data_IF_116794442182
#
_entry.id   IF_116794442182
#
_cell.length_a   1.000
_cell.length_b   1.000
_cell.length_c   1.000
_cell.angle_alpha   90.00
_cell.angle_beta   90.00
_cell.angle_gamma   90.00
#
_symmetry.space_group_name_H-M   'P 1'
#
loop_
_entity.id
_entity.type
_entity.pdbx_description
1 polymer ?
#
# COMPACT_ATOMS: atom_id res chain seq x y z
N UNK A 1 -3.88 -20.35 -12.66
CA UNK A 1 -3.67 -20.67 -11.54
C UNK A 1 -2.67 -19.39 -11.34
N UNK A 2 -1.01 -19.19 -11.97
CA UNK A 2 -0.48 -18.11 -11.48
C UNK A 2 -0.89 -16.40 -11.61
N UNK A 3 -1.59 -16.35 -11.95
CA UNK A 3 -1.94 -14.55 -11.93
C UNK A 3 -2.96 -14.90 -10.55
N UNK A 4 -3.97 -15.95 -10.47
CA UNK A 4 -4.07 -15.90 -9.28
C UNK A 4 -3.83 -16.22 -7.95
N UNK A 5 -2.50 -17.07 -7.86
CA UNK A 5 -1.31 -16.75 -7.12
C UNK A 5 -0.99 -15.64 -6.47
N UNK A 6 -0.41 -15.13 -7.62
CA UNK A 6 0.07 -13.59 -7.44
C UNK A 6 -0.76 -12.61 -6.56
N UNK A 7 -2.41 -12.52 -7.36
CA UNK A 7 -2.79 -11.73 -6.60
C UNK A 7 -3.53 -12.10 -5.11
N UNK A 8 -3.36 -13.39 -4.52
CA UNK A 8 -3.70 -13.83 -2.80
C UNK A 8 -1.90 -12.88 -2.55
N UNK A 9 -1.04 -13.24 -2.56
CA UNK A 9 0.04 -12.63 -2.14
C UNK A 9 -0.45 -10.53 -2.54
N UNK A 10 -0.81 -10.11 -3.06
CA UNK A 10 -0.82 -9.19 -3.47
C UNK A 10 -1.98 -8.51 -2.26
N UNK A 11 -2.85 -8.99 -2.18
CA UNK A 11 -4.19 -8.76 -1.47
C UNK A 11 -3.67 -8.99 0.22
N UNK A 12 -2.41 -10.10 0.46
CA UNK A 12 -1.78 -10.03 1.84
C UNK A 12 -0.81 -8.81 1.71
N UNK A 13 -0.39 -8.26 0.96
CA UNK A 13 0.36 -7.28 0.88
C UNK A 13 -0.34 -5.73 1.10
N UNK A 14 -1.58 -5.73 0.24
CA UNK A 14 -2.57 -4.27 1.34
C UNK A 14 -2.63 -4.33 2.32
N UNK A 15 -3.16 -5.74 2.52
CA UNK A 15 -3.53 -5.76 4.06
C UNK A 15 -2.54 -5.19 5.21
N UNK A 16 -1.29 -5.89 4.70
CA UNK A 16 -0.27 -5.73 5.96
C UNK A 16 0.04 -3.96 5.64
N UNK A 17 0.16 -3.47 4.39
CA UNK A 17 0.33 -1.65 4.23
C UNK A 17 -0.63 -0.95 4.67
N UNK A 18 -2.04 -1.97 5.08
CA UNK A 18 -3.12 -0.83 5.32
C UNK A 18 -3.19 -1.01 6.71
N UNK A 19 -2.85 -2.08 7.67
CA UNK A 19 -2.43 -2.25 8.45
C UNK A 19 -1.32 -1.46 9.12
N UNK A 20 0.30 -1.09 8.22
CA UNK A 20 1.16 -0.05 8.93
C UNK A 20 0.48 1.04 8.58
N UNK A 21 -0.29 1.64 7.80
CA UNK A 21 -0.70 2.71 7.74
C UNK A 21 -1.66 3.21 9.23
N UNK A 22 -2.66 1.99 9.32
CA UNK A 22 -3.29 2.32 10.56
C UNK A 22 -2.38 2.54 12.17
N UNK A 23 -1.53 1.46 12.29
CA UNK A 23 -0.63 1.45 13.40
C UNK A 23 0.40 2.90 13.14
N UNK A 24 0.11 3.54 12.46
CA UNK A 24 1.16 4.76 12.56
C UNK A 24 0.52 5.54 12.90
N UNK A 25 -1.52 6.22 12.43
CA UNK A 25 -1.84 6.64 13.61
C UNK A 25 -2.12 6.95 15.12
N UNK A 26 -1.77 5.23 15.56
CA UNK A 26 -2.27 4.64 17.15
C UNK A 26 -0.85 5.86 17.88
N UNK A 27 -1.35 6.58 19.23
CA UNK A 27 -0.66 7.56 19.86
C UNK A 27 -0.63 7.06 20.86
N UNK A 28 -1.13 5.97 21.25
CA UNK A 28 -1.17 5.12 23.10
C UNK A 28 -0.26 4.38 22.85
N UNK A 29 0.69 4.26 24.11
CA UNK A 29 1.07 2.95 23.98
C UNK A 29 1.20 1.43 23.60
N UNK A 30 1.09 0.95 23.36
CA UNK A 30 0.71 -0.36 23.46
C UNK A 30 1.04 -1.57 24.09
N UNK A 31 0.97 -2.67 24.03
CA UNK A 31 1.52 -3.84 24.89
C UNK A 31 3.01 -4.09 23.86
N UNK A 32 3.26 -3.92 22.42
CA UNK A 32 4.07 -3.87 21.46
C UNK A 32 4.63 -2.53 21.30
N UNK A 33 5.58 -2.39 20.99
CA UNK A 33 5.75 -0.69 20.46
C UNK A 33 5.66 -0.33 19.27
N UNK A 34 5.57 0.81 19.20
CA UNK A 34 4.67 1.59 17.90
C UNK A 34 6.19 1.33 16.67
N UNK A 35 6.98 1.00 16.97
CA UNK A 35 7.82 1.34 16.05
C UNK A 35 8.38 -0.29 15.44
N UNK A 36 8.60 -1.02 16.36
CA UNK A 36 8.24 -2.40 16.09
C UNK A 36 7.70 -2.63 15.27
N UNK A 37 5.76 -2.36 15.40
CA UNK A 37 4.86 -2.94 14.62
C UNK A 37 4.86 -2.28 13.39
N UNK A 38 5.10 -0.90 13.40
CA UNK A 38 5.47 -0.36 12.23
C UNK A 38 6.36 -1.45 11.15
N UNK A 39 7.50 -1.75 11.47
CA UNK A 39 8.70 -2.29 10.82
C UNK A 39 8.32 -4.05 10.55
N UNK A 40 7.65 -4.76 11.23
CA UNK A 40 7.03 -5.73 10.96
C UNK A 40 6.12 -5.81 10.05
N UNK A 41 4.91 -4.89 9.96
CA UNK A 41 3.82 -4.96 8.97
C UNK A 41 4.96 -4.48 7.44
N UNK A 42 5.82 -3.48 7.53
CA UNK A 42 6.69 -2.72 6.79
C UNK A 42 7.32 -4.04 5.92
N UNK A 43 8.28 -5.03 7.01
CA UNK A 43 8.87 -6.42 5.68
C UNK A 43 7.68 -7.19 5.29
N UNK A 44 6.70 -7.05 6.41
CA UNK A 44 5.91 -8.67 6.20
C UNK A 44 5.59 -8.37 4.36
N UNK A 45 4.40 -6.79 4.18
CA UNK A 45 4.79 -6.23 3.56
C UNK A 45 5.36 -6.15 2.09
N UNK A 46 6.45 -5.55 2.22
CA UNK A 46 7.80 -6.29 1.36
C UNK A 46 7.73 -7.12 0.89
N UNK A 47 7.91 -8.10 2.02
CA UNK A 47 8.53 -9.77 1.09
C UNK A 47 7.06 -10.27 0.68
N UNK A 48 5.50 -9.70 0.96
CA UNK A 48 4.42 -10.69 0.05
C UNK A 48 4.42 -10.24 -1.67
N UNK A 49 4.49 -8.66 -1.23
CA UNK A 49 4.95 -8.20 -2.31
C UNK A 49 6.09 -8.47 -3.56
N UNK A 50 6.85 -8.92 -3.00
CA UNK A 50 8.23 -9.13 -3.29
C UNK A 50 8.17 -11.52 -3.95
N UNK A 51 7.17 -11.59 -3.05
CA UNK A 51 6.45 -12.84 -4.04
C UNK A 51 5.66 -12.94 -5.12
N UNK A 52 4.83 -12.07 -4.90
CA UNK A 52 3.64 -11.69 -5.75
C UNK A 52 4.10 -11.40 -7.15
N UNK A 53 5.60 -10.48 -6.89
CA UNK A 53 6.36 -10.25 -8.18
C UNK A 53 6.94 -10.92 -8.90
N UNK A 54 7.65 -11.55 -8.17
CA UNK A 54 7.86 -12.72 -8.48
C UNK A 54 7.47 -14.10 -9.47
N UNK A 55 6.11 -14.08 -8.72
CA UNK A 55 5.27 -14.98 -9.29
C UNK A 55 4.70 -14.85 -10.55
N UNK A 56 4.64 -13.48 -10.78
CA UNK A 56 4.03 -12.10 -12.36
C UNK A 56 5.58 -12.22 -12.95
N UNK A 57 6.65 -12.73 -12.65
CA UNK A 57 7.74 -12.23 -13.47
C UNK A 57 8.18 -10.84 -13.54
N UNK A 58 7.86 -9.77 -12.18
CA UNK A 58 7.83 -8.68 -12.55
C UNK A 58 7.20 -7.72 -13.90
N UNK A 59 6.16 -8.68 -14.64
CA UNK A 59 5.37 -7.79 -15.88
C UNK A 59 4.29 -6.95 -15.31
N UNK A 60 4.36 -5.69 -15.63
CA UNK A 60 4.06 -4.43 -15.00
C UNK A 60 3.84 -4.11 -13.63
N UNK A 61 5.46 -4.49 -12.97
CA UNK A 61 5.39 -4.22 -11.56
C UNK A 61 5.22 -2.99 -11.12
N UNK A 62 5.95 -2.10 -11.70
CA UNK A 62 5.50 -0.42 -11.39
C UNK A 62 3.93 -0.36 -11.24
N UNK A 63 3.13 0.04 -12.41
CA UNK A 63 1.92 -0.48 -11.92
C UNK A 63 1.05 -1.35 -11.06
N UNK A 64 1.72 -2.60 -10.47
CA UNK A 64 1.00 -3.53 -9.49
C UNK A 64 1.69 -2.82 -8.47
N UNK A 65 2.53 -2.72 -7.74
CA UNK A 65 2.89 -1.74 -7.11
C UNK A 65 2.47 -0.77 -6.34
N UNK A 66 2.60 0.28 -7.48
CA UNK A 66 1.62 1.55 -7.43
C UNK A 66 0.50 1.39 -6.93
N UNK A 67 -0.38 0.90 -7.75
CA UNK A 67 -1.92 0.84 -7.50
C UNK A 67 -1.94 0.16 -5.99
N UNK A 68 -1.34 -1.24 -5.83
CA UNK A 68 -1.56 -1.52 -4.28
C UNK A 68 -1.21 -0.57 -3.22
N UNK A 69 -0.34 0.21 -3.21
CA UNK A 69 0.06 1.20 -2.02
C UNK A 69 -0.97 2.58 -2.66
N UNK A 70 -1.49 2.86 -3.51
CA UNK A 70 -2.90 3.59 -4.03
C UNK A 70 -3.98 3.18 -2.61
N UNK A 71 -4.44 1.77 -3.26
CA UNK A 71 -5.25 0.90 -2.39
C UNK A 71 -5.04 1.33 -0.85
N UNK A 72 -4.05 0.62 -0.48
CA UNK A 72 -3.61 0.82 0.59
C UNK A 72 -4.00 1.95 1.50
N UNK A 73 -3.81 2.78 0.67
CA UNK A 73 -3.21 4.54 0.91
C UNK A 73 -5.05 4.88 1.09
N UNK A 74 -5.94 4.51 0.40
CA UNK A 74 -7.33 5.35 0.01
C UNK A 74 -7.96 4.34 1.14
N UNK A 75 -7.76 2.91 1.62
CA UNK A 75 -8.41 2.01 2.81
C UNK A 75 -8.03 3.02 4.26
N UNK A 76 -6.92 3.10 4.16
CA UNK A 76 -6.33 3.80 5.69
C UNK A 76 -7.29 5.32 5.62
N UNK A 77 -7.29 6.08 4.30
CA UNK A 77 -7.94 7.51 4.18
C UNK A 77 -9.26 7.20 4.73
N UNK A 78 -9.84 6.37 4.06
CA UNK A 78 -11.50 5.89 4.58
C UNK A 78 -11.82 5.76 5.56
N UNK A 79 -10.87 4.77 6.67
CA UNK A 79 -11.17 4.89 7.93
C UNK A 79 -10.75 5.84 8.95
N UNK A 80 -9.66 6.39 8.56
CA UNK A 80 -9.05 8.22 9.33
C UNK A 80 -10.41 8.87 9.29
N UNK A 81 -11.41 8.86 7.85
CA UNK A 81 -12.50 9.72 7.76
C UNK A 81 -13.54 9.15 8.59
N UNK A 82 -13.89 7.52 8.97
CA UNK A 82 -14.76 7.48 9.58
C UNK A 82 -14.20 7.75 10.81
N UNK A 83 -13.27 7.48 11.81
CA UNK A 83 -12.65 7.51 12.83
C UNK A 83 -12.64 9.17 12.93
N UNK A 84 -12.53 10.32 12.10
CA UNK A 84 -12.63 11.64 12.80
C UNK A 84 -14.33 11.86 12.52
N UNK A 85 -15.39 11.35 11.80
CA UNK A 85 -16.68 11.48 11.77
C UNK A 85 -17.17 11.10 13.31
N UNK A 86 -16.90 9.70 14.40
CA UNK A 86 -17.42 9.11 15.19
C UNK A 86 -16.32 8.98 16.13
N UNK A 87 -15.64 10.11 17.08
CA UNK A 87 -14.51 9.79 17.85
C UNK A 87 -14.85 9.69 18.48
N UNK A 88 -15.75 8.89 19.17
CA UNK A 88 -16.70 8.96 20.59
C UNK A 88 -16.77 6.96 20.64
N UNK A 89 -16.67 6.30 19.34
CA UNK A 89 -17.12 5.31 19.18
C UNK A 89 -16.06 4.05 20.21
N UNK A 90 -16.16 3.25 21.01
CA UNK A 90 -15.26 2.30 21.28
C UNK A 90 -15.12 1.16 20.50
N UNK A 91 -13.68 0.85 20.11
CA UNK A 91 -13.36 -0.73 19.26
C UNK A 91 -12.73 -1.13 20.58
N UNK A 92 -12.83 -2.25 19.98
CA UNK A 92 -11.88 -3.54 20.37
C UNK A 92 -10.67 -3.75 19.63
N UNK A 93 -9.08 -3.27 20.44
CA UNK A 93 -8.17 -3.55 20.92
C UNK A 93 -7.92 -4.79 20.47
N UNK A 94 -7.07 -5.29 20.58
CA UNK A 94 -6.85 -6.82 20.43
C UNK A 94 -6.61 -7.21 21.43
N UNK A 95 -6.85 -8.76 22.04
CA UNK A 95 -6.40 -9.13 23.98
C UNK A 95 -7.48 -8.70 24.72
N UNK A 96 -8.94 -8.37 24.13
CA UNK A 96 -9.91 -7.52 24.78
C UNK A 96 -9.61 -6.09 25.30
N UNK A 97 -8.67 -5.52 25.10
CA UNK A 97 -8.57 -3.95 25.39
C UNK A 97 -9.27 -2.77 24.45
N UNK A 98 -10.24 -2.49 25.31
CA UNK A 98 -11.34 -1.29 24.72
C UNK A 98 -10.12 0.10 24.24
N UNK A 99 -9.90 0.21 23.31
CA UNK A 99 -9.20 1.42 22.84
C UNK A 99 -10.37 2.55 22.67
N UNK A 100 -10.75 3.86 22.85
CA UNK A 100 -11.07 4.99 21.84
C UNK A 100 -10.45 5.06 20.74
N UNK A 101 -11.29 5.47 19.30
CA UNK A 101 -10.90 6.00 18.38
C UNK A 101 -9.89 7.19 18.88
N UNK A 102 -10.29 8.06 19.85
CA UNK A 102 -9.58 9.21 20.13
C UNK A 102 -8.01 9.09 20.29
N UNK A 103 -7.93 7.36 20.66
CA UNK A 103 -6.36 6.90 20.40
C UNK A 103 -5.55 7.10 19.57
N UNK A 104 -6.18 7.07 18.21
CA UNK A 104 -5.75 7.35 16.98
C UNK A 104 -5.36 8.74 16.53
N UNK A 105 -4.62 9.56 17.56
CA UNK A 105 -4.38 10.69 17.30
C UNK A 105 -2.80 11.45 16.83
N UNK A 106 -2.35 10.17 16.39
CA UNK A 106 -0.54 10.63 15.68
C UNK A 106 -0.38 10.95 14.23
N UNK A 107 -1.30 12.44 13.91
CA UNK A 107 -1.44 12.63 12.51
C UNK A 107 -0.23 12.70 12.07
N UNK A 108 0.88 13.37 12.69
CA UNK A 108 2.21 13.53 12.19
C UNK A 108 2.65 12.37 11.44
N UNK A 109 2.95 11.28 12.40
CA UNK A 109 3.37 10.64 11.70
C UNK A 109 2.67 9.53 10.77
N UNK A 110 1.26 9.29 11.17
CA UNK A 110 0.14 8.99 10.39
C UNK A 110 -0.04 9.47 9.12
N UNK A 111 -0.09 10.68 8.95
CA UNK A 111 0.04 11.27 7.87
C UNK A 111 1.13 11.60 6.70
N UNK A 112 2.53 11.26 7.37
CA UNK A 112 4.05 11.33 7.09
C UNK A 112 4.07 10.23 6.29
N UNK A 113 3.42 8.53 7.00
CA UNK A 113 3.60 7.52 6.23
C UNK A 113 2.51 7.27 4.85
N UNK A 114 1.46 7.93 5.24
CA UNK A 114 0.59 8.02 4.08
C UNK A 114 0.85 9.01 2.84
N UNK A 115 1.41 10.09 3.28
CA UNK A 115 2.23 10.64 2.18
C UNK A 115 3.65 9.99 1.54
N UNK A 116 4.18 9.23 2.10
CA UNK A 116 5.57 8.44 1.29
C UNK A 116 4.96 7.28 0.85
N UNK A 117 3.50 6.81 0.70
CA UNK A 117 3.07 5.99 0.01
C UNK A 117 2.08 6.49 -1.14
N UNK A 118 1.82 7.34 -0.97
CA UNK A 118 0.78 8.00 -1.71
C UNK A 118 2.22 8.31 -2.99
N UNK A 119 2.93 9.46 -2.88
CA UNK A 119 4.40 9.66 -3.63
C UNK A 119 4.61 8.85 -4.42
N UNK A 120 5.15 8.06 -3.96
CA UNK A 120 5.72 6.07 -4.09
C UNK A 120 4.96 5.71 -5.26
N UNK A 121 3.57 5.80 -4.72
CA UNK A 121 2.18 4.94 -5.72
C UNK A 121 3.00 5.89 -6.99
N UNK A 122 2.28 7.55 -6.89
CA UNK A 122 1.90 8.70 -7.91
C UNK A 122 3.47 8.12 -8.97
N UNK A 123 4.55 8.25 -8.75
CA UNK A 123 6.06 8.24 -8.80
C UNK A 123 5.76 6.96 -9.91
N UNK A 124 5.71 5.97 -9.02
CA UNK A 124 5.55 4.27 -10.16
C UNK A 124 4.49 4.15 -10.98
N UNK A 125 3.27 4.85 -11.01
CA UNK A 125 2.10 4.98 -12.02
C UNK A 125 2.57 5.77 -13.21
N UNK A 126 2.96 7.05 -12.61
CA UNK A 126 3.40 8.28 -13.55
C UNK A 126 4.75 7.40 -14.52
N UNK A 127 5.42 6.77 -14.22
CA UNK A 127 6.75 6.29 -14.55
C UNK A 127 6.21 5.01 -15.71
N UNK A 128 5.22 4.14 -15.35
CA UNK A 128 5.03 3.27 -15.97
C UNK A 128 4.48 3.63 -17.34
N UNK A 129 3.09 4.72 -17.01
CA UNK A 129 2.52 5.14 -18.07
C UNK A 129 3.34 6.04 -18.87
N UNK A 130 4.94 6.84 -18.80
CA UNK A 130 5.83 7.15 -19.82
C UNK A 130 6.44 6.27 -20.36
N UNK A 131 6.89 4.97 -19.89
CA UNK A 131 7.75 3.65 -20.02
C UNK A 131 6.86 3.12 -21.46
N UNK A 132 5.53 3.09 -20.83
CA UNK A 132 4.72 2.30 -21.86
C UNK A 132 4.07 3.20 -23.21
N UNK A 133 4.38 4.31 -22.64
CA UNK A 133 4.02 5.18 -24.31
C UNK A 133 5.23 4.61 -25.29
N UNK A 134 6.29 5.08 -24.49
CA UNK A 134 7.56 5.30 -25.32
C UNK A 134 7.96 3.71 -25.96
N UNK A 135 7.44 2.60 -25.68
CA UNK A 135 7.46 1.21 -26.01
C UNK A 135 6.86 0.85 -26.82
N UNK A 136 5.41 1.26 -27.03
CA UNK A 136 4.54 1.41 -28.26
C UNK A 136 4.75 2.44 -29.83
N UNK A 137 5.49 4.15 -29.14
CA UNK A 137 6.04 4.49 -30.11
C UNK A 137 6.96 3.60 -30.84
N UNK A 138 8.17 3.04 -30.27
CA UNK A 138 9.24 2.38 -31.03
C UNK A 138 8.48 1.25 -31.78
N UNK A 139 7.48 0.40 -30.86
CA UNK A 139 7.08 -0.68 -31.42
C UNK A 139 6.11 -0.26 -33.02
N UNK A 140 5.36 0.63 -33.11
CA UNK A 140 4.74 1.60 -33.93
C UNK A 140 6.27 1.62 -35.24
N UNK A 141 7.10 2.81 -34.88
CA UNK A 141 8.16 2.99 -35.81
C UNK A 141 9.14 1.57 -36.13
N UNK A 142 9.27 0.35 -35.45
CA UNK A 142 9.38 -0.93 -35.88
C UNK A 142 8.92 -1.16 -37.10
N UNK A 143 7.29 -1.42 -37.10
CA UNK A 143 6.25 -1.92 -37.64
C UNK A 143 6.16 -1.05 -39.17
N UNK A 144 6.60 0.34 -38.96
CA UNK A 144 6.90 1.20 -40.34
C UNK A 144 8.02 0.60 -41.16
N UNK A 145 9.37 0.44 -40.64
CA UNK A 145 10.51 0.37 -41.13
C UNK A 145 10.33 -1.19 -41.89
N UNK A 146 9.67 -2.14 -41.13
CA UNK A 146 9.53 -3.50 -41.75
C UNK A 146 8.38 -3.34 -43.08
N UNK A 147 7.72 -2.61 -43.22
CA UNK A 147 6.65 -2.34 -44.16
C UNK A 147 7.28 -1.86 -45.73
N UNK A 148 8.52 -0.85 -45.23
CA UNK A 148 9.34 -0.44 -46.31
C UNK A 148 10.22 -1.61 -46.82
#
# INVERSE_FOLDING_TARGET
MRNFLSMIFFCGAVFCFYMLGLTAFISTQTIVDKWSALLAFSAAAAVLAAIGLTIARFKNWRLKTGMMLLFSCLAVCSVMFVILAAPATPIMAGAGNIMQLKDFGDYQTGGTILFLLLTTSCVLVIRHTRISKLKNRIAELKQRIQRL
#
